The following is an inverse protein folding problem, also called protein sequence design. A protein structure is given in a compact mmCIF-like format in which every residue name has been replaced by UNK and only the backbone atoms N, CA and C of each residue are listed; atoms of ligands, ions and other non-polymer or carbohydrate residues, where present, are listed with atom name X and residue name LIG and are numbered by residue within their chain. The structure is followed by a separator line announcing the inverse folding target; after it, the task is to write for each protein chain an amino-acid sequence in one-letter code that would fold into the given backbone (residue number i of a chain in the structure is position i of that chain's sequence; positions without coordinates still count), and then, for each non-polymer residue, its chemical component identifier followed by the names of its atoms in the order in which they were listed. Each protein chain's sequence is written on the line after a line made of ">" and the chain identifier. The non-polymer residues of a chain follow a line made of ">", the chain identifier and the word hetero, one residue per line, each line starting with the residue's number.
data_IF_447334643320
#
_entry.id   IF_447334643320
#
_cell.length_a   1.000
_cell.length_b   1.000
_cell.length_c   1.000
_cell.angle_alpha   90.00
_cell.angle_beta   90.00
_cell.angle_gamma   90.00
#
_symmetry.space_group_name_H-M   'P 1'
#
loop_
_entity.id
_entity.type
_entity.pdbx_description
1 polymer ?
#
# COMPACT_ATOMS: atom_id res chain seq x y z
N UNK A 1 15.42 15.48 -1.40
CA UNK A 1 15.17 13.59 -1.68
C UNK A 1 14.21 13.44 -2.34
N UNK A 2 14.63 12.61 -2.87
CA UNK A 2 13.75 12.06 -4.36
C UNK A 2 12.44 11.14 -3.30
N UNK A 3 11.64 11.07 -4.05
CA UNK A 3 10.37 10.20 -3.64
C UNK A 3 10.61 8.46 -3.10
N UNK A 4 11.91 8.17 -3.58
CA UNK A 4 11.92 6.76 -3.68
C UNK A 4 13.22 6.45 -2.20
N UNK A 5 13.84 7.48 -2.41
CA UNK A 5 14.57 7.97 -0.49
C UNK A 5 13.42 8.09 0.45
N UNK A 6 12.52 8.81 0.63
CA UNK A 6 11.53 9.12 1.45
C UNK A 6 10.89 7.94 1.82
N UNK A 7 10.26 7.09 0.92
CA UNK A 7 9.68 5.81 0.90
C UNK A 7 10.63 4.60 1.70
N UNK A 8 11.92 4.33 1.09
CA UNK A 8 12.72 3.95 1.57
C UNK A 8 13.13 4.46 3.19
N UNK A 9 13.45 5.65 3.89
CA UNK A 9 13.67 6.10 4.91
C UNK A 9 12.19 5.59 5.98
N UNK A 10 11.02 5.54 5.28
CA UNK A 10 9.70 5.28 6.27
C UNK A 10 9.78 3.99 6.29
N UNK A 11 10.43 2.99 5.16
CA UNK A 11 10.06 1.65 5.63
C UNK A 11 11.44 1.34 6.68
N UNK A 12 12.25 1.61 6.67
CA UNK A 12 13.87 1.30 7.40
C UNK A 12 13.13 2.21 9.09
N UNK A 13 12.35 2.94 9.30
CA UNK A 13 12.27 3.13 10.53
C UNK A 13 10.92 2.68 10.82
N UNK A 14 10.12 2.10 9.94
CA UNK A 14 8.86 1.46 10.92
C UNK A 14 8.97 0.14 10.80
N UNK A 15 8.26 -0.04 12.45
CA UNK A 15 8.42 -1.96 13.02
C UNK A 15 7.16 -2.50 12.76
N UNK A 16 7.30 -3.70 12.35
CA UNK A 16 5.99 -4.46 12.70
C UNK A 16 6.01 -5.36 13.78
N UNK A 17 4.95 -4.64 14.74
CA UNK A 17 4.50 -5.18 15.90
C UNK A 17 3.56 -6.26 15.49
N UNK A 18 2.79 -6.24 14.52
CA UNK A 18 1.89 -7.81 14.05
C UNK A 18 1.86 -8.10 12.71
N UNK A 19 2.08 -8.82 12.18
CA UNK A 19 1.46 -9.50 10.73
C UNK A 19 0.43 -9.80 10.92
N UNK A 20 0.13 -9.62 8.98
CA UNK A 20 -1.65 -9.86 8.49
C UNK A 20 -1.37 -11.77 8.95
N UNK A 21 -2.51 -11.87 9.61
CA UNK A 21 -2.75 -13.60 10.11
C UNK A 21 -3.66 -14.57 8.74
N UNK A 22 -3.85 -13.12 7.67
CA UNK A 22 -4.60 -13.69 6.44
C UNK A 22 -3.88 -13.44 5.44
N UNK A 23 -3.76 -14.71 4.59
CA UNK A 23 -3.16 -14.47 3.04
C UNK A 23 -3.99 -13.95 2.37
N UNK A 24 -2.97 -12.98 1.56
CA UNK A 24 -3.97 -12.07 0.51
C UNK A 24 -4.59 -13.46 -0.73
N UNK A 25 -5.96 -12.51 -1.05
CA UNK A 25 -6.62 -13.69 -2.35
C UNK A 25 -5.57 -13.69 -3.01
N UNK A 26 -5.85 -14.98 -3.86
CA UNK A 26 -5.27 -15.19 -4.86
C UNK A 26 -5.82 -15.00 -6.67
N UNK A 27 -7.49 -14.85 -6.67
CA UNK A 27 -8.02 -14.75 -7.43
C UNK A 27 -9.54 -13.83 -7.08
N UNK A 28 -9.53 -13.12 -5.79
CA UNK A 28 -10.16 -12.24 -5.16
C UNK A 28 -9.81 -10.50 -4.94
N UNK A 29 -10.23 -9.66 -4.50
CA UNK A 29 -9.65 -8.64 -4.16
C UNK A 29 -9.81 -8.74 -2.57
N UNK A 30 -8.60 -8.42 -1.99
CA UNK A 30 -8.18 -8.66 -0.56
C UNK A 30 -8.52 -7.23 -0.11
N UNK A 31 -8.74 -7.24 1.09
CA UNK A 31 -9.41 -5.85 2.02
C UNK A 31 -8.27 -6.24 2.74
N UNK A 32 -6.83 -5.53 3.12
CA UNK A 32 -6.46 -5.10 4.54
C UNK A 32 -6.62 -4.62 5.41
N UNK A 33 -7.07 -4.38 7.01
CA UNK A 33 -7.40 -3.36 7.78
C UNK A 33 -5.89 -3.52 8.73
N UNK A 34 -5.16 -1.96 8.15
CA UNK A 34 -4.38 -1.81 8.71
C UNK A 34 -4.28 -0.65 10.13
N UNK A 35 -3.30 -0.48 10.73
CA UNK A 35 -2.91 0.10 11.86
C UNK A 35 -1.94 0.66 12.02
N UNK A 36 -1.29 2.05 12.07
CA UNK A 36 -0.34 2.76 12.52
C UNK A 36 -0.37 3.59 13.79
N UNK A 37 0.46 3.19 14.54
CA UNK A 37 0.82 3.86 15.72
C UNK A 37 1.95 5.08 15.67
N UNK A 38 1.58 6.56 15.49
CA UNK A 38 2.81 7.26 15.31
C UNK A 38 2.48 8.74 16.92
N UNK A 39 3.76 8.92 16.59
CA UNK A 39 3.79 10.02 17.55
C UNK A 39 2.45 11.16 17.38
N UNK A 40 1.91 11.88 17.92
CA UNK A 40 1.27 13.53 18.15
C UNK A 40 2.26 14.37 19.11
N UNK A 41 2.36 14.29 20.54
CA UNK A 41 3.01 15.08 21.10
C UNK A 41 3.49 14.48 22.51
N UNK A 42 4.56 14.91 23.01
CA UNK A 42 5.02 14.18 24.15
C UNK A 42 5.19 13.09 24.42
N UNK A 43 4.33 12.21 25.53
CA UNK A 43 4.18 10.98 25.52
C UNK A 43 2.52 10.29 24.41
N UNK A 44 1.99 11.51 24.14
CA UNK A 44 0.94 10.86 23.23
C UNK A 44 1.28 10.14 21.69
N UNK A 45 0.30 9.15 21.96
CA UNK A 45 0.37 8.39 20.59
C UNK A 45 -0.56 8.89 19.72
N UNK A 46 -1.31 8.17 18.78
CA UNK A 46 -2.54 8.33 18.07
C UNK A 46 -2.27 6.77 17.17
N UNK A 47 -3.19 6.58 17.07
CA UNK A 47 -4.01 5.20 16.18
C UNK A 47 -4.08 5.43 14.94
N UNK A 48 -3.85 5.34 14.08
CA UNK A 48 -4.46 5.64 12.70
C UNK A 48 -4.68 4.03 12.06
N UNK A 49 -5.97 3.96 11.67
CA UNK A 49 -6.68 3.24 10.93
C UNK A 49 -7.04 3.31 9.45
N UNK A 50 -6.91 2.37 8.68
CA UNK A 50 -6.95 2.57 7.16
C UNK A 50 -7.75 1.20 6.37
N UNK A 51 -8.04 0.80 5.66
CA UNK A 51 -7.95 -0.48 3.97
C UNK A 51 -6.99 0.03 3.52
N UNK A 52 -5.95 -1.29 3.10
CA UNK A 52 -5.57 -1.42 1.32
C UNK A 52 -7.15 -2.47 1.10
N UNK A 53 -6.99 -1.73 -0.42
CA UNK A 53 -7.90 -2.75 -1.21
C UNK A 53 -6.76 -2.95 -2.52
N UNK A 54 -6.62 -4.39 -2.04
CA UNK A 54 -5.62 -5.15 -3.11
C UNK A 54 -6.99 -5.68 -4.18
N UNK A 55 -6.92 -5.14 -5.00
CA UNK A 55 -7.85 -5.76 -6.36
C UNK A 55 -7.28 -7.08 -7.18
N UNK A 56 -8.12 -7.61 -7.56
CA UNK A 56 -7.71 -8.74 -8.37
C UNK A 56 -7.10 -8.93 -9.37
N UNK A 57 -5.55 -9.29 -9.35
CA UNK A 57 -5.05 -9.50 -10.17
C UNK A 57 -5.50 -9.67 -11.49
N UNK A 58 -5.52 -8.90 -12.40
CA UNK A 58 -5.76 -8.89 -13.76
C UNK A 58 -4.79 -9.50 -15.15
N UNK A 59 -5.12 -10.31 -15.39
CA UNK A 59 -3.98 -10.80 -16.89
C UNK A 59 -4.40 -9.58 -17.91
N UNK A 60 -3.38 -9.05 -18.57
CA UNK A 60 -3.71 -8.07 -19.49
C UNK A 60 -2.83 -8.50 -20.57
N UNK A 61 -3.77 -8.36 -21.49
CA UNK A 61 -2.63 -8.93 -23.30
C UNK A 61 -1.75 -7.30 -23.36
N UNK A 62 -0.62 -7.36 -23.91
CA UNK A 62 0.13 -6.71 -24.15
C UNK A 62 -0.22 -4.86 -24.98
N UNK A 63 -1.64 -5.22 -25.60
CA UNK A 63 -2.49 -4.60 -26.41
C UNK A 63 -3.19 -4.12 -25.00
N UNK A 64 -3.35 -4.17 -24.38
CA UNK A 64 -4.41 -3.66 -22.92
C UNK A 64 -3.38 -2.73 -22.25
N UNK A 65 -2.80 -2.96 -22.56
CA UNK A 65 -1.64 -1.86 -21.20
C UNK A 65 -1.43 -0.74 -22.32
N UNK A 66 -1.59 -0.20 -23.29
CA UNK A 66 -1.52 1.12 -23.82
C UNK A 66 -2.60 2.08 -23.70
N UNK A 67 -3.81 1.50 -23.48
CA UNK A 67 -4.77 2.39 -23.16
C UNK A 67 -5.68 2.09 -21.77
N UNK A 68 -4.44 1.68 -21.03
CA UNK A 68 -4.70 1.75 -19.13
C UNK A 68 -4.75 3.55 -18.71
N UNK A 69 -5.49 3.56 -18.00
CA UNK A 69 -5.88 5.23 -17.45
C UNK A 69 -4.43 5.51 -16.86
N UNK A 70 -3.81 6.53 -16.63
CA UNK A 70 -2.72 6.95 -16.25
C UNK A 70 -1.03 6.58 -17.01
N UNK A 71 -1.31 5.73 -17.78
CA UNK A 71 -0.20 4.97 -18.71
C UNK A 71 -0.58 4.92 -20.47
N UNK A 72 -1.43 6.03 -20.79
CA UNK A 72 -1.24 5.85 -22.39
C UNK A 72 -0.11 7.38 -22.76
N UNK A 73 -0.04 7.43 -23.92
CA UNK A 73 1.12 8.68 -24.85
C UNK A 73 0.04 9.64 -24.52
N UNK A 74 -1.38 9.78 -24.01
CA UNK A 74 -1.73 11.43 -23.84
C UNK A 74 -2.05 11.40 -21.95
N UNK A 75 -1.31 10.43 -21.48
CA UNK A 75 -1.69 10.83 -19.83
C UNK A 75 -0.19 11.86 -19.48
#
# INVERSE_FOLDING_TARGET
>A
METDDKIKYALEQTELIRAPRQELDTFGSSVIDYYVVTELVGNLSVVRDGKVIAERPKIVTPSYLVNVEGFSEQA
#
